data_IF_314740007275
#
_entry.id   IF_314740007275
#
_cell.length_a   1.000
_cell.length_b   1.000
_cell.length_c   1.000
_cell.angle_alpha   90.00
_cell.angle_beta   90.00
_cell.angle_gamma   90.00
#
_symmetry.space_group_name_H-M   'P 1'
#
loop_
_entity.id
_entity.type
_entity.pdbx_description
1 polymer ?
#
# COMPACT_ATOMS: atom_id res chain seq x y z
N UNK A 1 -15.78 12.96 -26.18
CA UNK A 1 -15.25 13.21 -25.19
C UNK A 1 -14.54 13.11 -23.93
N UNK A 2 -13.26 13.27 -24.42
CA UNK A 2 -11.65 12.18 -23.61
C UNK A 2 -11.00 12.99 -22.63
N UNK A 3 -11.81 14.16 -22.42
CA UNK A 3 -11.56 14.18 -20.83
C UNK A 3 -12.33 14.23 -19.88
N UNK A 4 -11.78 13.73 -18.38
CA UNK A 4 -12.42 12.84 -17.39
C UNK A 4 -13.04 14.31 -16.91
N UNK A 5 -14.34 13.88 -16.45
CA UNK A 5 -15.40 15.13 -15.99
C UNK A 5 -15.81 15.19 -14.43
N UNK A 6 -15.16 14.09 -13.88
CA UNK A 6 -15.23 13.83 -12.11
C UNK A 6 -13.96 13.03 -12.01
N UNK A 7 -13.62 12.94 -10.53
CA UNK A 7 -12.50 12.56 -10.10
C UNK A 7 -12.62 11.11 -9.88
N UNK A 8 -14.09 10.06 -9.92
CA UNK A 8 -14.03 9.08 -10.05
C UNK A 8 -13.74 8.55 -11.98
N UNK A 9 -14.18 9.01 -12.62
CA UNK A 9 -14.37 9.28 -13.72
C UNK A 9 -12.45 8.75 -14.14
N UNK A 10 -11.82 10.02 -13.71
CA UNK A 10 -10.25 10.36 -13.84
C UNK A 10 -9.60 9.04 -13.05
N UNK A 11 -10.17 8.28 -12.13
CA UNK A 11 -9.78 7.30 -11.21
C UNK A 11 -9.80 6.25 -12.45
N UNK A 12 -10.96 5.78 -12.84
CA UNK A 12 -10.94 4.71 -13.56
C UNK A 12 -10.09 4.73 -14.99
N UNK A 13 -9.96 6.01 -15.62
CA UNK A 13 -9.66 6.16 -16.58
C UNK A 13 -8.23 5.69 -16.51
N UNK A 14 -7.70 6.39 -15.42
CA UNK A 14 -6.05 6.10 -15.04
C UNK A 14 -5.95 4.62 -14.79
N UNK A 15 -6.94 3.97 -13.68
CA UNK A 15 -7.02 2.31 -13.65
C UNK A 15 -6.87 1.67 -14.57
N UNK A 16 -7.82 1.73 -15.65
CA UNK A 16 -7.33 1.25 -16.84
C UNK A 16 -6.52 1.29 -18.02
N UNK A 17 -6.09 2.48 -18.19
CA UNK A 17 -4.58 2.36 -18.43
C UNK A 17 -3.98 1.86 -18.29
N UNK A 18 -3.32 2.06 -16.51
CA UNK A 18 -2.10 1.12 -15.87
C UNK A 18 -2.81 -0.29 -16.13
N UNK A 19 -3.60 -0.83 -15.98
CA UNK A 19 -4.05 -2.16 -15.93
C UNK A 19 -3.51 -2.88 -17.44
N UNK A 20 -4.04 -1.70 -18.38
CA UNK A 20 -3.76 -2.25 -19.65
C UNK A 20 -1.71 -2.66 -20.22
N UNK A 21 -1.53 -1.24 -19.47
CA UNK A 21 -0.09 -0.92 -19.78
C UNK A 21 1.22 -2.44 -18.69
N UNK A 22 0.33 -2.98 -17.64
CA UNK A 22 0.86 -3.91 -16.81
C UNK A 22 0.68 -5.40 -17.84
N UNK A 23 -0.49 -5.39 -17.88
CA UNK A 23 -0.67 -6.59 -18.69
C UNK A 23 0.12 -6.49 -19.92
N UNK A 24 0.34 -5.47 -20.85
CA UNK A 24 1.12 -5.87 -21.88
C UNK A 24 3.14 -5.99 -21.26
N UNK A 25 3.03 -5.49 -20.09
CA UNK A 25 4.60 -5.72 -19.72
C UNK A 25 4.95 -6.95 -19.32
N UNK A 26 3.87 -7.41 -18.18
CA UNK A 26 4.07 -8.94 -18.28
C UNK A 26 3.86 -10.18 -18.77
N UNK A 27 3.71 -9.26 -20.06
CA UNK A 27 3.12 -10.75 -21.33
C UNK A 27 4.24 -10.25 -22.32
N UNK A 28 5.12 -9.30 -22.85
CA UNK A 28 5.89 -8.92 -23.58
C UNK A 28 7.90 -9.94 -23.08
N UNK A 29 7.76 -9.06 -21.49
CA UNK A 29 8.99 -9.22 -20.69
C UNK A 29 9.13 -10.98 -20.39
N UNK A 30 10.06 -11.46 -20.58
CA UNK A 30 10.41 -12.73 -20.02
C UNK A 30 10.36 -12.50 -18.51
N UNK A 31 9.85 -12.49 -17.83
CA UNK A 31 10.49 -12.50 -16.04
C UNK A 31 11.00 -13.48 -15.35
N UNK A 32 12.03 -13.37 -15.63
CA UNK A 32 13.17 -14.46 -15.29
C UNK A 32 13.17 -14.34 -13.44
N UNK A 33 13.80 -15.62 -12.83
CA UNK A 33 14.28 -15.39 -11.22
C UNK A 33 15.18 -14.35 -11.24
N UNK A 34 16.36 -14.37 -11.98
CA UNK A 34 17.60 -13.51 -11.84
C UNK A 34 17.33 -12.22 -12.00
N UNK A 35 16.04 -11.60 -13.15
CA UNK A 35 15.98 -10.70 -13.27
C UNK A 35 15.10 -10.12 -12.24
N UNK A 36 13.94 -10.55 -11.84
CA UNK A 36 13.16 -10.23 -10.71
C UNK A 36 14.16 -10.09 -9.19
N UNK A 37 14.56 -10.61 -9.23
CA UNK A 37 15.47 -10.53 -8.16
C UNK A 37 16.35 -9.63 -8.50
N UNK A 38 17.20 -9.14 -9.13
CA UNK A 38 18.31 -7.83 -9.57
C UNK A 38 17.08 -6.90 -9.25
N UNK A 39 15.84 -6.43 -10.41
CA UNK A 39 15.09 -5.46 -10.16
C UNK A 39 14.76 -5.29 -8.72
N UNK A 40 14.11 -6.18 -7.71
CA UNK A 40 13.70 -6.25 -6.52
C UNK A 40 14.57 -5.52 -5.69
N UNK A 41 15.93 -5.88 -5.87
CA UNK A 41 16.96 -5.63 -4.65
C UNK A 41 16.96 -3.94 -5.05
N UNK A 42 17.21 -3.77 -6.28
CA UNK A 42 17.65 -2.20 -6.81
C UNK A 42 16.30 -1.50 -6.31
N UNK A 43 15.44 -1.91 -6.58
CA UNK A 43 14.19 -1.14 -6.15
C UNK A 43 14.18 -1.21 -4.61
N UNK A 44 14.56 -2.03 -3.70
CA UNK A 44 14.51 -2.24 -2.17
C UNK A 44 15.37 -1.18 -1.88
N UNK A 45 16.83 -1.15 -2.64
CA UNK A 45 17.99 -0.13 -1.89
C UNK A 45 17.38 1.05 -2.20
N UNK A 46 16.96 1.23 -3.47
CA UNK A 46 16.68 2.54 -4.05
C UNK A 46 15.74 2.95 -2.98
N UNK A 47 14.50 2.71 -2.18
CA UNK A 47 13.30 2.87 -1.15
C UNK A 47 14.10 2.82 0.08
N UNK A 48 14.80 1.91 0.17
CA UNK A 48 15.87 2.35 1.64
C UNK A 48 16.55 3.56 1.42
N UNK A 49 17.25 3.81 0.78
CA UNK A 49 17.98 5.26 0.31
C UNK A 49 16.71 6.42 0.17
N UNK A 50 16.12 6.58 0.04
CA UNK A 50 15.14 7.38 -0.07
C UNK A 50 14.37 7.63 1.58
N UNK A 51 14.01 6.15 1.89
CA UNK A 51 13.48 6.55 3.28
C UNK A 51 14.28 6.79 4.27
N UNK A 52 15.66 6.79 4.11
CA UNK A 52 16.91 7.19 4.90
C UNK A 52 17.27 8.74 4.85
N UNK A 53 17.06 9.44 3.59
CA UNK A 53 17.23 10.70 2.96
C UNK A 53 15.81 11.59 3.94
N UNK A 54 14.95 11.15 3.69
CA UNK A 54 13.48 11.60 3.99
C UNK A 54 13.91 11.69 5.75
N UNK A 55 14.44 10.68 6.25
CA UNK A 55 14.54 10.61 7.80
C UNK A 55 15.85 11.83 8.10
N UNK A 56 16.67 11.94 7.27
CA UNK A 56 17.95 13.12 7.60
C UNK A 56 17.04 13.97 7.68
N UNK A 57 16.08 14.49 6.52
CA UNK A 57 15.67 15.68 6.47
C UNK A 57 14.56 16.01 7.93
N UNK A 58 14.22 15.11 8.43
CA UNK A 58 13.54 15.68 9.75
C UNK A 58 14.55 16.61 10.92
N UNK A 59 15.68 16.25 10.94
CA UNK A 59 16.99 16.49 11.95
C UNK A 59 17.39 18.11 10.99
N UNK A 60 17.37 18.57 9.76
CA UNK A 60 17.87 19.52 9.41
C UNK A 60 16.79 20.54 9.64
N UNK A 61 17.13 21.97 10.07
CA UNK A 61 15.97 23.33 10.40
C UNK A 61 15.85 23.38 9.27
N UNK A 62 14.59 24.39 9.12
CA UNK A 62 14.12 24.48 7.78
C UNK A 62 13.36 23.52 6.84
N UNK A 63 13.86 22.22 6.84
CA UNK A 63 13.16 21.36 5.90
C UNK A 63 12.55 20.20 6.40
N UNK A 64 12.39 20.48 7.65
CA UNK A 64 11.82 19.19 8.66
C UNK A 64 10.02 19.06 8.34
N UNK A 65 9.82 20.04 7.28
CA UNK A 65 8.02 19.53 7.23
C UNK A 65 7.99 19.02 5.67
N UNK A 66 9.03 18.83 4.96
CA UNK A 66 8.85 17.76 3.64
C UNK A 66 8.78 16.17 4.05
N UNK A 67 7.88 16.02 3.41
CA UNK A 67 8.03 14.45 3.47
C UNK A 67 7.21 13.82 2.38
N UNK A 68 8.19 13.42 1.62
CA UNK A 68 8.23 12.84 -0.13
C UNK A 68 7.75 10.89 -0.02
N UNK A 69 8.54 10.44 1.05
CA UNK A 69 8.14 9.07 1.25
C UNK A 69 6.93 8.28 1.50
N UNK A 70 5.81 9.12 2.20
CA UNK A 70 4.68 8.55 2.56
C UNK A 70 3.65 7.40 1.96
N UNK A 71 3.70 8.01 0.16
CA UNK A 71 2.72 7.53 -0.56
C UNK A 71 3.77 5.34 -1.12
N UNK A 72 4.84 6.09 -1.01
CA UNK A 72 5.52 4.86 -1.49
C UNK A 72 5.77 3.31 -0.33
N UNK A 73 5.31 3.36 0.93
CA UNK A 73 5.18 2.42 1.55
C UNK A 73 4.84 0.89 1.31
N UNK A 74 3.36 0.89 0.41
CA UNK A 74 3.58 -0.23 -0.18
C UNK A 74 4.32 -0.66 -0.98
N UNK A 75 4.89 0.15 -1.68
CA UNK A 75 5.86 -0.02 -2.65
C UNK A 75 6.96 -0.76 -2.20
N UNK A 76 7.56 -0.26 -0.66
CA UNK A 76 8.34 -0.81 -0.53
C UNK A 76 7.91 -2.05 -0.19
N UNK A 77 7.28 -2.52 0.63
CA UNK A 77 7.01 -4.12 1.01
C UNK A 77 6.46 -4.84 -0.45
N UNK A 78 6.14 -4.11 -1.31
CA UNK A 78 6.36 -5.16 -2.70
C UNK A 78 7.46 -5.21 -3.19
N UNK A 79 8.73 -4.40 -2.71
CA UNK A 79 9.94 -4.43 -3.74
C UNK A 79 10.87 -5.92 -2.86
N UNK A 80 10.34 -5.84 -1.20
CA UNK A 80 10.61 -6.48 -0.21
C UNK A 80 10.63 -7.97 -0.05
N UNK A 81 9.40 -8.00 -0.27
CA UNK A 81 8.86 -9.21 -0.14
C UNK A 81 9.11 -9.95 -1.69
N UNK A 82 9.02 -9.28 -2.71
CA UNK A 82 9.64 -9.92 -4.08
C UNK A 82 11.50 -10.15 -4.05
N UNK A 83 11.84 -9.42 -3.28
CA UNK A 83 13.17 -9.80 -3.03
C UNK A 83 13.49 -11.61 -2.09
N UNK A 84 12.67 -11.19 -1.30
CA UNK A 84 13.17 -12.32 -0.09
C UNK A 84 12.08 -13.64 -0.91
N UNK A 85 10.65 -13.60 -1.60
CA UNK A 85 10.79 -14.50 -2.54
C UNK A 85 11.45 -15.30 -3.34
N UNK A 86 12.03 -14.24 -3.86
CA UNK A 86 13.30 -14.66 -4.90
C UNK A 86 14.33 -15.26 -4.49
N UNK A 87 14.96 -14.67 -3.37
CA UNK A 87 16.05 -15.49 -2.42
C UNK A 87 15.69 -16.52 -2.28
N UNK A 88 14.34 -16.66 -1.72
CA UNK A 88 13.78 -17.67 -1.01
C UNK A 88 13.74 -19.30 -2.52
N UNK A 89 13.72 -18.72 -3.02
CA UNK A 89 13.14 -19.63 -4.41
C UNK A 89 14.92 -20.01 -5.33
N UNK A 90 15.52 -19.19 -5.32
CA UNK A 90 16.98 -19.44 -5.29
C UNK A 90 17.59 -20.56 -4.40
N UNK A 91 17.55 -20.87 -3.40
CA UNK A 91 17.64 -21.60 -2.08
C UNK A 91 16.30 -22.76 -2.48
N UNK A 92 15.71 -22.28 -3.34
CA UNK A 92 15.09 -23.82 -3.34
C UNK A 92 15.62 -24.49 -4.68
N UNK A 93 16.40 -24.15 -5.76
CA UNK A 93 16.90 -24.18 -7.04
C UNK A 93 18.49 -24.61 -6.82
N UNK A 94 18.83 -25.17 -5.16
CA UNK A 94 20.09 -24.61 -5.16
C UNK A 94 21.38 -24.07 -5.62
N UNK A 95 20.71 -22.92 -5.65
CA UNK A 95 21.44 -21.37 -5.59
C UNK A 95 21.69 -20.92 -4.13
N UNK A 96 23.09 -20.77 -3.90
CA UNK A 96 23.46 -20.16 -2.83
C UNK A 96 23.04 -18.94 -2.65
N UNK A 97 21.64 -18.65 -1.46
CA UNK A 97 21.44 -16.98 -2.02
C UNK A 97 21.40 -16.41 -0.48
N UNK A 98 22.61 -16.82 0.68
CA UNK A 98 22.61 -16.20 2.04
C UNK A 98 23.25 -15.39 2.03
N UNK A 99 23.97 -14.36 1.18
CA UNK A 99 24.58 -13.13 1.27
C UNK A 99 23.16 -12.26 1.02
N UNK A 100 22.28 -12.82 -0.24
CA UNK A 100 21.17 -11.68 -0.67
C UNK A 100 20.33 -11.66 0.40
N UNK A 101 20.28 -13.29 1.27
CA UNK A 101 19.13 -13.11 1.96
C UNK A 101 19.55 -12.39 3.50
N UNK A 102 20.80 -12.18 3.97
CA UNK A 102 21.44 -11.27 4.98
C UNK A 102 21.14 -9.85 4.11
N UNK A 103 21.63 -9.26 3.05
CA UNK A 103 20.73 -8.26 2.74
C UNK A 103 19.47 -7.49 2.74
N UNK A 104 18.71 -8.75 2.26
CA UNK A 104 17.59 -8.55 2.00
C UNK A 104 16.88 -8.30 3.68
N UNK A 105 17.84 -8.99 5.11
CA UNK A 105 17.29 -8.36 6.50
C UNK A 105 17.85 -6.92 7.06
N UNK A 106 18.94 -6.92 6.27
CA UNK A 106 19.62 -5.67 6.51
C UNK A 106 19.14 -4.37 5.75
N UNK A 107 18.01 -4.54 4.63
CA UNK A 107 17.43 -3.72 3.93
C UNK A 107 16.13 -3.15 4.82
N UNK A 108 15.99 -4.54 5.44
CA UNK A 108 14.32 -4.61 6.59
C UNK A 108 14.39 -3.80 7.19
N UNK A 109 15.88 -3.85 8.01
CA UNK A 109 15.86 -2.93 9.30
C UNK A 109 16.35 -1.35 9.16
N UNK A 110 16.83 -1.20 7.70
CA UNK A 110 16.96 0.45 7.65
C UNK A 110 15.58 0.94 7.39
N UNK A 111 15.00 0.36 6.33
CA UNK A 111 13.18 0.80 5.84
C UNK A 111 12.76 0.89 7.43
N UNK A 112 12.75 0.11 7.96
CA UNK A 112 11.82 0.39 9.35
C UNK A 112 11.70 0.82 9.93
N UNK A 113 13.35 1.43 10.47
CA UNK A 113 13.96 2.45 11.06
C UNK A 113 13.34 3.45 10.70
N UNK A 114 13.95 3.81 9.40
CA UNK A 114 14.05 5.47 8.71
C UNK A 114 12.58 5.71 8.67
N UNK A 115 11.70 4.57 7.54
CA UNK A 115 10.23 4.70 7.77
C UNK A 115 9.53 5.14 8.88
N UNK A 116 9.33 4.47 9.97
CA UNK A 116 9.13 4.47 10.90
C UNK A 116 9.39 5.59 11.33
N UNK A 117 10.55 6.25 11.49
CA UNK A 117 11.10 7.87 12.37
C UNK A 117 9.93 8.58 11.48
N UNK A 118 10.07 8.44 9.85
CA UNK A 118 9.16 9.02 9.65
C UNK A 118 7.70 9.68 8.85
N UNK A 119 6.78 8.08 8.94
CA UNK A 119 5.89 8.08 8.90
C UNK A 119 4.67 7.30 10.03
N UNK A 120 3.96 7.93 10.50
CA UNK A 120 3.07 7.53 11.84
C UNK A 120 2.31 5.99 11.39
N UNK A 121 2.13 5.57 10.74
CA UNK A 121 1.54 4.86 9.55
C UNK A 121 2.11 3.60 9.13
N UNK A 122 3.04 3.68 8.80
CA UNK A 122 4.21 3.12 8.23
C UNK A 122 4.58 1.82 8.52
N UNK A 123 5.30 1.78 10.10
CA UNK A 123 5.39 0.65 10.65
C UNK A 123 4.36 -0.23 10.67
N UNK A 124 3.01 0.04 10.75
CA UNK A 124 1.71 -0.79 10.72
C UNK A 124 1.54 -1.89 9.91
N UNK A 125 1.82 -0.80 8.56
CA UNK A 125 1.79 -1.17 7.07
C UNK A 125 3.12 -2.19 6.88
N UNK A 126 4.22 -1.88 6.92
CA UNK A 126 5.73 -2.62 7.03
C UNK A 126 5.40 -4.45 7.96
N UNK A 127 5.06 -4.33 8.90
CA UNK A 127 5.12 -5.37 9.55
C UNK A 127 3.65 -6.38 9.05
N UNK A 128 2.45 -5.65 8.81
CA UNK A 128 1.46 -6.54 8.45
C UNK A 128 1.94 -6.94 7.24
N UNK A 129 2.40 -6.17 6.02
CA UNK A 129 3.12 -6.47 4.57
C UNK A 129 4.23 -7.90 4.88
N UNK A 130 4.93 -7.52 6.06
CA UNK A 130 6.12 -8.69 6.61
C UNK A 130 5.31 -9.96 6.65
N UNK A 131 4.12 -10.05 7.58
CA UNK A 131 3.62 -10.89 8.12
C UNK A 131 2.60 -11.62 6.99
N UNK A 132 2.18 -11.01 6.60
CA UNK A 132 1.36 -11.64 5.05
C UNK A 132 2.17 -12.08 4.05
N UNK A 133 3.08 -11.20 4.01
CA UNK A 133 4.28 -11.99 2.58
C UNK A 133 4.54 -13.15 3.28
N UNK A 134 5.29 -13.26 4.82
CA UNK A 134 5.73 -14.77 4.79
C UNK A 134 4.47 -15.48 5.33
N UNK A 135 3.49 -15.24 5.65
CA UNK A 135 2.27 -16.37 5.62
C UNK A 135 2.06 -16.73 4.07
N UNK A 136 2.15 -16.15 3.02
CA UNK A 136 2.22 -16.61 1.54
C UNK A 136 3.29 -17.64 1.09
N UNK A 137 4.05 -17.06 1.00
CA UNK A 137 5.56 -17.90 1.48
C UNK A 137 5.78 -19.08 1.85
N UNK A 138 5.29 -19.14 3.05
CA UNK A 138 5.32 -20.49 4.01
C UNK A 138 4.32 -21.24 2.97
N UNK A 139 2.85 -20.87 3.16
CA UNK A 139 2.21 -22.32 2.37
C UNK A 139 2.89 -21.73 0.75
N UNK A 140 3.24 -21.43 0.11
CA UNK A 140 3.85 -21.39 -1.39
C UNK A 140 5.55 -22.44 -1.89
N UNK A 141 6.04 -22.11 -0.42
CA UNK A 141 7.02 -23.14 -0.31
C UNK A 141 7.42 -24.47 0.60
N UNK A 142 6.23 -24.67 1.36
CA UNK A 142 5.89 -25.71 2.02
C UNK A 142 7.54 -25.84 3.03
N UNK A 143 7.58 -25.08 3.54
CA UNK A 143 8.53 -24.32 4.75
C UNK A 143 7.55 -24.60 5.74
N UNK A 144 7.97 -25.60 7.03
CA UNK A 144 6.56 -25.75 7.70
C UNK A 144 7.17 -24.52 8.88
N UNK A 145 6.36 -23.38 8.23
CA UNK A 145 5.76 -22.53 9.53
C UNK A 145 5.52 -23.03 10.49
N UNK A 146 6.28 -23.12 11.35
CA UNK A 146 5.45 -23.27 13.06
C UNK A 146 5.65 -21.62 13.33
N UNK A 147 4.56 -21.25 12.84
CA UNK A 147 3.90 -20.13 13.73
C UNK A 147 3.60 -20.77 15.23
N UNK A 148 4.83 -20.75 15.82
CA UNK A 148 4.48 -20.84 17.13
C UNK A 148 4.13 -19.46 17.86
N UNK A 149 3.40 -20.02 19.01
CA UNK A 149 2.57 -18.90 19.97
C UNK A 149 3.62 -17.79 20.09
N UNK A 150 4.87 -18.35 20.47
CA UNK A 150 6.25 -17.68 21.22
C UNK A 150 6.53 -16.65 19.89
N UNK A 151 6.49 -16.77 18.41
CA UNK A 151 7.45 -16.18 17.30
C UNK A 151 6.20 -15.19 17.26
N UNK A 152 4.44 -15.27 17.88
CA UNK A 152 3.30 -14.14 17.15
C UNK A 152 3.72 -13.69 18.56
N UNK A 153 4.09 -13.56 19.83
CA UNK A 153 3.91 -13.29 21.26
C UNK A 153 5.13 -12.44 20.80
N UNK A 154 6.71 -12.64 19.94
CA UNK A 154 7.71 -11.92 20.24
C UNK A 154 7.36 -10.65 18.90
N UNK A 155 6.44 -11.31 17.96
CA UNK A 155 6.49 -10.31 16.59
C UNK A 155 5.25 -9.04 17.42
N UNK A 156 4.35 -8.94 17.76
CA UNK A 156 3.92 -8.21 19.13
C UNK A 156 4.45 -7.48 19.74
N UNK A 157 5.39 -8.39 20.82
CA UNK A 157 6.56 -7.84 21.91
C UNK A 157 7.40 -6.99 21.07
N UNK A 158 7.84 -6.68 19.71
CA UNK A 158 8.85 -6.26 18.92
C UNK A 158 7.89 -4.72 18.82
N UNK A 159 6.55 -5.23 18.33
CA UNK A 159 5.65 -3.86 18.10
C UNK A 159 5.38 -2.67 18.94
N UNK A 160 4.89 -3.55 20.18
CA UNK A 160 4.87 -3.00 21.47
C UNK A 160 6.62 -2.42 22.26
N UNK A 161 7.26 -3.50 21.68
CA UNK A 161 8.68 -2.63 22.52
C UNK A 161 8.91 -1.19 21.57
N UNK A 162 9.03 -1.55 20.05
CA UNK A 162 8.98 -0.04 19.49
C UNK A 162 8.37 0.73 19.83
N UNK A 163 6.65 0.61 20.16
CA UNK A 163 5.81 1.82 20.77
C UNK A 163 6.29 2.61 21.70
N UNK A 164 6.47 1.76 22.85
CA UNK A 164 7.39 2.10 24.21
C UNK A 164 8.59 3.12 24.31
N UNK A 165 9.43 2.25 22.90
CA UNK A 165 10.80 3.41 23.03
C UNK A 165 10.02 4.54 22.44
N UNK A 166 9.41 4.51 21.27
CA UNK A 166 8.93 5.79 20.61
C UNK A 166 8.34 6.81 21.64
N UNK A 167 7.40 6.31 22.67
CA UNK A 167 7.20 7.08 24.04
C UNK A 167 8.19 7.55 24.79
N UNK A 168 8.78 6.88 24.84
CA UNK A 168 9.70 7.31 26.12
C UNK A 168 10.98 8.43 24.99
N UNK A 169 11.34 7.97 23.79
CA UNK A 169 12.06 9.10 23.40
C UNK A 169 11.19 10.84 23.05
N UNK A 170 9.55 9.86 22.99
CA UNK A 170 9.00 11.54 22.72
C UNK A 170 9.41 12.31 24.44
N UNK A 171 8.65 11.59 25.01
CA UNK A 171 9.01 12.31 26.55
C UNK A 171 10.31 12.70 26.87
N UNK A 172 11.68 12.44 26.72
CA UNK A 172 12.37 12.60 26.67
C UNK A 172 12.67 13.81 26.07
N UNK A 173 12.46 13.71 24.39
CA UNK A 173 13.06 14.75 23.70
C UNK A 173 12.32 15.85 23.68
N UNK A 174 11.21 15.88 24.33
CA UNK A 174 9.88 17.07 24.33
C UNK A 174 9.27 17.14 23.26
N UNK A 175 9.21 16.02 22.21
CA UNK A 175 8.78 16.06 21.04
C UNK A 175 7.48 15.16 21.02
N UNK A 176 6.52 15.48 20.55
CA UNK A 176 4.87 15.28 21.35
C UNK A 176 4.71 14.63 20.14
N UNK A 177 5.39 14.79 18.94
CA UNK A 177 5.46 14.18 17.32
C UNK A 177 5.78 12.63 18.02
N UNK A 178 6.21 12.21 18.52
CA UNK A 178 7.38 11.16 18.57
C UNK A 178 5.87 9.82 19.46
N UNK A 179 5.10 10.31 19.84
CA UNK A 179 4.61 9.95 21.40
C UNK A 179 3.34 9.41 20.16
N UNK A 180 3.26 7.40 20.74
CA UNK A 180 2.15 6.37 20.24
C UNK A 180 0.71 7.25 20.71
N UNK A 181 0.88 7.49 22.07
CA UNK A 181 -0.33 7.18 23.02
C UNK A 181 -1.30 8.61 22.81
N UNK A 182 -0.33 9.67 22.33
CA UNK A 182 -1.25 10.52 22.10
C UNK A 182 -1.59 10.65 20.99
N UNK A 183 -1.41 10.02 20.10
CA UNK A 183 -2.04 9.50 18.39
C UNK A 183 -3.24 9.31 19.07
N UNK A 184 -3.22 7.68 19.45
CA UNK A 184 -4.59 6.97 19.99
C UNK A 184 -5.81 8.09 20.49
N UNK A 185 -5.23 8.51 21.04
CA UNK A 185 -6.09 9.38 21.55
C UNK A 185 -7.24 10.29 20.79
N UNK A 186 -6.19 11.30 20.07
CA UNK A 186 -6.61 12.11 19.16
C UNK A 186 -7.54 11.23 17.71
N UNK A 187 -6.96 10.08 17.55
CA UNK A 187 -8.30 9.00 16.64
C UNK A 187 -9.86 8.99 17.24
N UNK A 188 -9.86 8.76 18.64
CA UNK A 188 -10.79 8.78 19.08
C UNK A 188 -11.83 10.00 19.23
N UNK A 189 -10.95 11.17 19.71
CA UNK A 189 -11.53 12.38 19.78
C UNK A 189 -11.98 12.88 18.71
N UNK A 190 -11.85 12.78 17.50
CA UNK A 190 -11.30 13.32 16.07
C UNK A 190 -12.54 12.83 14.83
N UNK A 191 -12.30 11.15 15.28
CA UNK A 191 -12.94 10.60 13.89
C UNK A 191 -14.12 9.88 14.49
N UNK A 192 -15.00 9.96 15.85
CA UNK A 192 -16.42 10.11 15.69
C UNK A 192 -17.29 11.01 15.12
N UNK A 193 -16.85 12.22 15.43
CA UNK A 193 -18.04 13.05 14.73
C UNK A 193 -18.21 12.80 13.40
N UNK A 194 -16.69 13.15 12.88
CA UNK A 194 -16.44 12.16 11.36
C UNK A 194 -17.48 11.04 10.68
N UNK A 195 -17.43 9.96 11.52
CA UNK A 195 -17.69 8.89 11.08
C UNK A 195 -19.29 9.00 10.72
N UNK A 196 -20.02 9.88 12.15
CA UNK A 196 -21.55 10.00 12.09
C UNK A 196 -22.18 10.83 11.06
N UNK A 197 -21.39 11.74 10.58
CA UNK A 197 -21.55 12.70 10.02
C UNK A 197 -22.09 12.16 8.49
N UNK A 198 -20.70 11.10 8.04
CA UNK A 198 -20.43 10.71 6.81
C UNK A 198 -21.27 9.26 6.83
N UNK A 199 -21.69 8.92 7.46
CA UNK A 199 -22.84 7.52 7.72
C UNK A 199 -24.61 8.11 7.36
N UNK A 200 -24.58 9.84 8.03
CA UNK A 200 -25.68 10.13 7.70
C UNK A 200 -26.14 10.68 6.23
N UNK A 201 -24.96 11.17 5.85
CA UNK A 201 -25.04 11.98 4.48
C UNK A 201 -25.11 11.31 3.48
N UNK A 202 -23.99 9.84 3.37
CA UNK A 202 -23.88 9.21 2.49
C UNK A 202 -25.24 8.41 1.70
N UNK A 203 -25.15 8.32 0.21
CA UNK A 203 -26.39 7.99 -0.19
C UNK A 203 -26.04 6.66 -0.91
N UNK A 204 -26.67 6.44 -2.22
CA UNK A 204 -26.05 4.73 -3.02
C UNK A 204 -25.43 5.47 -3.49
N UNK A 205 -25.72 6.28 -4.68
CA UNK A 205 -24.34 6.90 -5.05
C UNK A 205 -24.05 8.64 -4.34
N UNK A 206 -22.91 8.50 -4.07
CA UNK A 206 -22.38 9.95 -3.52
C UNK A 206 -22.89 10.23 -2.17
N UNK A 207 -23.15 11.60 -2.22
CA UNK A 207 -23.73 12.00 -0.78
C UNK A 207 -24.78 13.15 -0.83
N UNK A 208 -25.97 13.64 0.24
CA UNK A 208 -26.39 15.03 0.50
C UNK A 208 -25.52 15.75 -0.08
N UNK A 209 -25.75 16.65 -1.03
CA UNK A 209 -25.63 17.75 -1.81
C UNK A 209 -25.77 18.75 -0.56
N UNK A 210 -24.59 19.71 -0.20
CA UNK A 210 -24.35 20.52 1.34
C UNK A 210 -23.53 20.13 1.88
N UNK A 211 -23.39 18.97 2.01
CA UNK A 211 -23.08 18.07 3.10
C UNK A 211 -21.59 17.84 3.37
N UNK A 212 -20.82 18.41 2.05
CA UNK A 212 -19.24 18.27 2.19
C UNK A 212 -19.18 19.95 2.15
N UNK A 213 -17.51 19.72 2.88
CA UNK A 213 -16.86 20.76 2.81
C UNK A 213 -17.13 22.08 1.96
N UNK A 214 -17.92 22.03 0.63
CA UNK A 214 -17.64 23.01 0.08
C UNK A 214 -19.26 23.35 -0.02
N UNK A 215 -19.82 22.55 1.24
CA UNK A 215 -21.15 23.83 1.33
C UNK A 215 -22.80 23.62 0.18
N UNK A 216 -22.73 24.86 -0.09
CA UNK A 216 -23.70 24.95 -1.45
C UNK A 216 -23.10 24.58 -2.82
N UNK A 217 -21.56 24.35 -2.55
CA UNK A 217 -20.98 24.62 -3.97
C UNK A 217 -20.64 22.98 -4.16
N UNK A 218 -21.21 22.23 -3.42
CA UNK A 218 -20.53 20.48 -3.01
C UNK A 218 -21.65 19.96 -4.42
N UNK A 219 -20.94 18.94 -5.19
CA UNK A 219 -21.84 18.20 -6.60
C UNK A 219 -22.41 17.59 -5.85
N UNK A 220 -22.75 17.11 -4.85
CA UNK A 220 -23.14 15.93 -4.58
C UNK A 220 -22.30 14.38 -4.99
N UNK A 221 -21.02 14.07 -4.90
CA UNK A 221 -20.72 13.38 -5.38
C UNK A 221 -19.10 13.32 -6.21
N UNK A 222 -18.05 12.76 -5.89
CA UNK A 222 -16.91 13.00 -6.43
C UNK A 222 -16.30 14.53 -6.25
N UNK A 223 -16.05 14.76 -5.14
CA UNK A 223 -15.86 16.24 -4.96
C UNK A 223 -14.30 15.95 -4.18
N UNK A 224 -13.95 15.02 -4.64
CA UNK A 224 -12.45 15.04 -4.56
C UNK A 224 -11.87 14.82 -2.81
N UNK A 225 -12.52 14.15 -2.09
CA UNK A 225 -12.34 13.53 -1.10
C UNK A 225 -11.01 11.85 -1.53
N UNK A 226 -11.54 11.51 -2.15
CA UNK A 226 -10.80 10.04 -2.67
C UNK A 226 -10.17 11.13 -4.32
N UNK A 227 -8.87 10.91 -4.42
CA UNK A 227 -8.18 11.66 -5.38
C UNK A 227 -7.10 11.59 -6.10
N UNK A 228 -7.25 11.13 -7.30
CA UNK A 228 -5.43 11.34 -8.10
C UNK A 228 -4.46 11.96 -7.24
N UNK A 229 -3.17 12.25 -7.62
CA UNK A 229 -2.47 13.26 -7.10
C UNK A 229 -2.96 14.49 -7.49
N UNK A 230 -2.40 15.61 -6.56
CA UNK A 230 -2.66 16.89 -6.97
C UNK A 230 -2.10 17.63 -8.50
N UNK A 231 -0.92 16.79 -8.58
CA UNK A 231 0.00 17.32 -9.66
C UNK A 231 -0.22 16.99 -10.67
N UNK A 232 -0.72 15.39 -10.73
CA UNK A 232 -1.31 14.91 -12.03
C UNK A 232 -2.71 15.64 -12.48
N UNK A 233 -3.80 16.00 -11.67
CA UNK A 233 -4.70 16.78 -11.67
C UNK A 233 -4.95 18.12 -12.72
N UNK A 234 -3.13 18.83 -11.43
CA UNK A 234 -3.29 19.90 -12.45
C UNK A 234 -2.44 20.45 -13.58
N UNK A 235 -1.61 19.37 -14.02
CA UNK A 235 -0.69 19.02 -14.82
C UNK A 235 -1.87 18.34 -16.61
N UNK A 236 -2.70 17.89 -16.28
CA UNK A 236 -3.88 17.95 -17.43
C UNK A 236 -5.33 19.18 -17.23
N UNK A 237 -4.74 20.05 -16.46
CA UNK A 237 -5.48 21.11 -16.46
C UNK A 237 -7.30 20.98 -16.24
N UNK A 238 -7.81 19.63 -15.61
CA UNK A 238 -8.92 19.39 -15.19
C UNK A 238 -9.51 19.98 -14.59
N UNK A 239 -10.95 20.33 -14.76
CA UNK A 239 -12.22 21.46 -14.14
C UNK A 239 -12.26 20.65 -12.94
N UNK A 240 -11.57 20.01 -12.15
CA UNK A 240 -12.16 18.90 -10.49
C UNK A 240 -12.07 20.03 -9.24
N UNK A 241 -13.18 19.73 -8.77
CA UNK A 241 -12.97 20.21 -7.43
C UNK A 241 -11.39 20.05 -6.32
N UNK A 242 -10.76 20.99 -5.95
CA UNK A 242 -9.41 20.82 -5.61
C UNK A 242 -9.88 21.12 -4.08
N UNK A 243 -9.68 19.26 -3.38
CA UNK A 243 -10.01 19.71 -1.61
C UNK A 243 -8.62 20.77 -1.28
N UNK A 244 -8.22 21.99 -1.18
CA UNK A 244 -7.37 22.43 -0.48
C UNK A 244 -7.59 23.11 0.40
N UNK A 245 -6.38 22.38 1.26
CA UNK A 245 -5.87 23.12 2.38
C UNK A 245 -6.37 23.57 3.59
N UNK A 246 -7.14 23.03 3.90
CA UNK A 246 -7.60 23.76 5.35
C UNK A 246 -7.31 22.55 6.47
N UNK A 247 -6.53 22.31 6.35
CA UNK A 247 -6.10 20.35 7.18
C UNK A 247 -4.23 20.58 6.78
N UNK A 248 -3.92 20.92 5.84
CA UNK A 248 -2.37 21.33 6.27
C UNK A 248 -1.59 22.19 7.45
N UNK A 249 -2.36 23.38 7.97
CA UNK A 249 -1.81 24.36 9.05
C UNK A 249 -1.96 23.41 10.39
N UNK A 250 -2.45 22.72 10.40
CA UNK A 250 -2.59 21.82 11.87
C UNK A 250 -2.32 20.09 11.41
N UNK A 251 -1.34 19.43 11.12
CA UNK A 251 -1.13 18.56 10.75
C UNK A 251 -2.17 17.16 11.72
N UNK A 252 -3.14 17.44 11.75
CA UNK A 252 -3.97 16.48 13.30
C UNK A 252 -5.34 16.39 13.67
N UNK A 253 -5.87 17.40 12.57
CA UNK A 253 -7.49 18.01 13.03
C UNK A 253 -8.49 17.16 12.93
N UNK A 254 -8.73 17.18 11.31
CA UNK A 254 -10.19 16.49 10.80
C UNK A 254 -10.19 15.29 9.79
N UNK A 255 -8.93 15.05 8.79
CA UNK A 255 -9.48 14.22 7.93
C UNK A 255 -8.25 12.95 7.41
N UNK A 256 -6.94 12.88 8.44
CA UNK A 256 -6.43 12.27 8.20
C UNK A 256 -6.41 10.69 8.74
N UNK A 257 -7.56 10.40 9.35
CA UNK A 257 -7.81 9.43 10.50
C UNK A 257 -9.26 8.68 10.06
N UNK A 258 -9.89 9.19 9.19
CA UNK A 258 -11.31 8.43 8.56
C UNK A 258 -10.62 7.10 8.33
N UNK A 259 -11.25 6.33 8.44
CA UNK A 259 -11.04 4.84 7.28
C UNK A 259 -11.53 5.26 5.86
N UNK A 260 -10.66 4.60 4.92
CA UNK A 260 -10.78 4.90 3.58
C UNK A 260 -12.33 4.15 3.17
N UNK A 261 -12.94 3.16 3.90
CA UNK A 261 -14.16 2.96 3.55
C UNK A 261 -15.57 3.89 3.65
N UNK A 262 -14.81 4.91 4.69
CA UNK A 262 -16.08 5.81 5.08
C UNK A 262 -15.75 7.21 3.71
N UNK A 263 -14.31 6.82 3.27
CA UNK A 263 -14.03 8.55 2.35
C UNK A 263 -14.73 8.18 1.30
N UNK A 264 -14.26 6.49 0.81
CA UNK A 264 -14.99 6.06 -0.87
C UNK A 264 -16.54 5.93 -0.31
N UNK A 265 -17.32 5.76 0.22
CA UNK A 265 -18.23 5.80 0.66
C UNK A 265 -19.09 7.15 0.60
N UNK A 266 -18.34 7.87 1.33
CA UNK A 266 -18.88 9.67 1.05
C UNK A 266 -19.06 10.01 -0.33
N UNK A 267 -17.35 9.99 -0.86
CA UNK A 267 -17.10 10.52 -2.35
C UNK A 267 -17.89 9.95 -3.23
N UNK A 268 -18.33 8.39 -3.52
CA UNK A 268 -18.84 7.54 -4.12
C UNK A 268 -20.15 6.80 -3.96
N UNK A 269 -20.42 7.24 -2.70
CA UNK A 269 -21.79 6.50 -2.41
C UNK A 269 -21.58 4.93 -2.05
N UNK A 270 -22.44 3.97 -1.26
CA UNK A 270 -22.45 3.12 -0.97
C UNK A 270 -22.11 1.95 -2.13
N UNK A 271 -22.91 2.68 -3.60
CA UNK A 271 -22.23 2.22 -4.56
C UNK A 271 -20.79 1.45 -5.20
N UNK A 272 -20.36 2.78 -5.24
CA UNK A 272 -18.97 2.88 -5.17
C UNK A 272 -18.03 2.07 -4.33
N UNK A 273 -19.02 2.32 -3.00
CA UNK A 273 -18.05 1.28 -2.11
C UNK A 273 -18.06 -0.07 -2.47
N UNK A 274 -19.05 -0.53 -2.43
CA UNK A 274 -19.22 -1.99 -2.89
C UNK A 274 -18.27 -2.71 -3.94
N UNK A 275 -18.78 -1.77 -4.77
CA UNK A 275 -17.83 -2.11 -6.32
C UNK A 275 -16.27 -2.18 -6.00
N UNK A 276 -15.81 -1.18 -4.95
CA UNK A 276 -14.60 -1.26 -5.02
C UNK A 276 -14.36 -2.52 -4.01
N UNK A 277 -14.70 -2.53 -2.81
CA UNK A 277 -14.61 -4.14 -1.84
C UNK A 277 -14.81 -5.54 -2.76
N UNK A 278 -15.61 -5.02 -4.19
CA UNK A 278 -16.35 -6.52 -4.93
C UNK A 278 -15.02 -6.72 -5.28
N UNK A 279 -14.14 -5.43 -5.94
CA UNK A 279 -12.59 -5.48 -6.82
C UNK A 279 -11.51 -6.30 -6.35
N UNK A 280 -11.35 -5.58 -5.06
CA UNK A 280 -10.60 -6.09 -3.69
C UNK A 280 -10.85 -7.89 -3.78
N UNK A 281 -11.62 -7.93 -3.50
CA UNK A 281 -12.11 -9.65 -3.47
C UNK A 281 -11.44 -10.59 -4.54
N UNK A 282 -11.71 -9.97 -5.91
CA UNK A 282 -11.66 -10.37 -7.25
C UNK A 282 -10.04 -11.03 -7.32
N UNK A 283 -9.46 -9.18 -6.84
CA UNK A 283 -7.69 -9.36 -7.17
C UNK A 283 -7.18 -10.31 -6.16
N UNK A 284 -7.69 -10.34 -5.10
CA UNK A 284 -7.04 -11.29 -4.40
C UNK A 284 -7.46 -12.88 -3.92
N UNK A 285 -8.58 -12.86 -4.67
CA UNK A 285 -8.92 -14.77 -5.24
C UNK A 285 -8.15 -15.25 -6.53
N UNK A 286 -8.31 -13.94 -7.40
CA UNK A 286 -7.25 -14.05 -8.75
C UNK A 286 -5.84 -14.18 -8.39
N UNK A 287 -5.23 -13.73 -7.21
CA UNK A 287 -3.89 -13.85 -7.10
C UNK A 287 -3.44 -15.10 -6.44
N UNK A 288 -4.30 -15.36 -5.34
CA UNK A 288 -4.06 -16.62 -4.91
C UNK A 288 -4.48 -18.34 -5.82
N UNK A 289 -5.47 -17.94 -6.50
CA UNK A 289 -5.59 -18.63 -8.09
C UNK A 289 -4.31 -18.88 -8.79
N UNK A 290 -3.68 -17.82 -9.25
CA UNK A 290 -2.60 -18.02 -9.68
C UNK A 290 -1.56 -18.93 -9.39
N UNK A 291 -1.14 -18.01 -7.75
CA UNK A 291 -0.24 -18.44 -7.15
C UNK A 291 -0.63 -20.18 -6.64
N UNK A 292 -1.83 -20.93 -6.80
CA UNK A 292 -1.60 -22.41 -6.88
C UNK A 292 -1.00 -22.79 -8.35
N UNK A 293 -1.45 -22.00 -9.63
CA UNK A 293 -1.41 -22.51 -10.55
C UNK A 293 0.48 -22.65 -10.73
N UNK A 294 0.97 -21.84 -10.11
CA UNK A 294 2.80 -21.20 -10.30
C UNK A 294 3.40 -22.48 -9.31
N UNK A 295 2.65 -22.58 -8.56
CA UNK A 295 2.91 -23.90 -7.80
C UNK A 295 2.98 -25.22 -8.05
N UNK A 296 2.14 -25.67 -8.42
CA UNK A 296 1.48 -26.95 -9.19
C UNK A 296 2.57 -27.26 -10.68
N UNK A 297 2.93 -26.13 -11.31
CA UNK A 297 3.99 -26.11 -12.43
C UNK A 297 5.63 -26.31 -11.57
N UNK A 298 5.36 -25.81 -10.37
CA UNK A 298 7.34 -25.76 -10.30
C UNK A 298 7.48 -27.35 -9.41
N UNK A 299 6.30 -27.83 -8.61
CA UNK A 299 6.27 -29.21 -8.75
C UNK A 299 6.49 -30.25 -9.36
N UNK A 300 6.34 -29.65 -10.54
CA UNK A 300 6.43 -30.91 -11.93
C UNK A 300 7.63 -30.86 -12.16
N UNK A 301 8.29 -29.91 -11.32
CA UNK A 301 10.04 -29.43 -11.93
C UNK A 301 9.88 -28.07 -12.85
N UNK A 302 8.93 -26.99 -13.31
CA UNK A 302 8.92 -26.23 -14.15
C UNK A 302 9.44 -24.76 -13.41
N UNK A 303 10.96 -24.57 -14.23
CA UNK A 303 11.18 -23.73 -13.28
C UNK A 303 10.78 -22.60 -14.38
N UNK A 304 9.97 -22.04 -15.40
CA UNK A 304 9.48 -21.00 -16.26
C UNK A 304 9.03 -20.21 -15.51
N UNK A 305 8.14 -20.78 -14.65
CA UNK A 305 7.64 -19.48 -13.63
C UNK A 305 7.80 -18.80 -12.51
N UNK A 306 9.08 -19.23 -11.84
CA UNK A 306 9.79 -18.87 -10.57
C UNK A 306 9.66 -17.16 -10.56
N UNK A 307 10.08 -16.88 -11.32
CA UNK A 307 10.47 -15.07 -11.26
C UNK A 307 8.99 -14.41 -11.02
N UNK A 308 8.01 -14.55 -11.91
CA UNK A 308 6.73 -14.45 -11.84
C UNK A 308 5.65 -14.94 -10.49
N UNK A 309 6.04 -16.12 -10.37
CA UNK A 309 5.90 -16.27 -8.40
C UNK A 309 6.34 -15.88 -7.69
N UNK A 310 7.62 -15.26 -7.80
CA UNK A 310 7.85 -14.34 -6.68
C UNK A 310 7.11 -12.46 -6.90
N UNK A 311 7.10 -12.72 -8.28
CA UNK A 311 6.75 -10.97 -8.60
C UNK A 311 5.04 -10.96 -7.79
N UNK A 312 4.24 -12.22 -8.28
CA UNK A 312 3.03 -11.84 -7.85
C UNK A 312 2.82 -12.27 -6.03
N UNK A 313 3.79 -13.12 -5.61
CA UNK A 313 3.55 -12.70 -4.25
C UNK A 313 4.38 -11.09 -3.12
N UNK A 314 4.77 -10.58 -4.13
CA UNK A 314 5.07 -9.35 -3.78
C UNK A 314 3.70 -8.62 -3.72
N UNK A 315 3.46 -8.35 -4.99
CA UNK A 315 2.15 -7.88 -5.04
C UNK A 315 1.32 -7.79 -4.79
N UNK A 316 0.91 -9.18 -4.60
CA UNK A 316 -0.39 -9.64 -3.56
C UNK A 316 -0.31 -9.22 -2.52
N UNK A 317 1.05 -9.07 -1.80
CA UNK A 317 0.94 -9.14 -0.52
C UNK A 317 1.15 -7.14 -0.23
N UNK A 318 1.60 -6.97 -1.13
CA UNK A 318 1.70 -5.29 -0.85
C UNK A 318 0.25 -4.93 -1.16
N UNK A 319 -0.55 -5.15 -2.51
CA UNK A 319 -1.89 -4.90 -2.74
C UNK A 319 -2.89 -5.46 -1.18
N UNK A 320 -2.83 -6.59 -0.36
CA UNK A 320 -3.53 -6.96 0.47
C UNK A 320 -2.98 -5.94 1.79
N UNK A 321 -2.08 -5.65 1.86
CA UNK A 321 -1.34 -4.78 3.01
C UNK A 321 -2.45 -3.01 2.33
N UNK A 322 -2.09 -2.91 2.07
CA UNK A 322 -2.21 -1.52 1.36
C UNK A 322 -3.85 -1.33 1.97
N UNK A 323 -4.61 -2.33 1.23
CA UNK A 323 -6.20 -3.13 0.81
C UNK A 323 -6.85 -2.94 2.57
N UNK A 324 -5.91 -3.64 3.37
CA UNK A 324 -6.52 -3.42 5.15
C UNK A 324 -5.92 -1.81 5.84
N UNK A 325 -4.61 -1.70 5.45
CA UNK A 325 -4.60 -0.20 6.06
C UNK A 325 -5.34 0.87 5.89
N UNK A 326 -5.45 0.78 4.11
CA UNK A 326 -6.33 2.05 3.48
C UNK A 326 -7.59 1.79 3.62
N UNK A 327 -8.27 1.11 3.49
CA UNK A 327 -9.64 1.60 4.11
C UNK A 327 -10.25 0.85 5.62
N UNK A 328 -9.54 0.36 6.10
CA UNK A 328 -9.91 0.19 7.53
C UNK A 328 -9.26 1.32 8.42
N UNK A 329 -8.35 1.32 7.75
CA UNK A 329 -7.34 2.24 9.33
C UNK A 329 -7.46 3.50 8.54
N UNK A 330 -6.90 4.27 7.67
CA UNK A 330 -6.02 5.57 7.26
C UNK A 330 -6.12 5.28 5.73
N UNK A 331 -6.97 6.63 5.25
CA UNK A 331 -7.53 6.37 3.86
C UNK A 331 -6.52 7.58 3.14
N UNK A 332 -5.66 8.07 4.11
CA UNK A 332 -4.26 8.53 3.22
C UNK A 332 -3.54 7.36 2.10
N UNK A 333 -3.25 6.50 2.81
CA UNK A 333 -2.55 5.35 2.00
C UNK A 333 -3.83 4.79 0.77
N UNK A 334 -4.52 5.35 0.65
CA UNK A 334 -5.13 5.12 -0.88
C UNK A 334 -5.34 5.96 -1.52
N UNK A 335 -5.07 7.24 -1.05
CA UNK A 335 -5.43 8.73 -1.90
C UNK A 335 -4.37 9.17 -2.52
N UNK A 336 -4.33 10.03 -3.33
CA UNK A 336 -3.31 10.83 -4.21
C UNK A 336 -2.41 10.24 -4.65
N UNK A 337 -0.99 10.45 -4.46
CA UNK A 337 0.11 9.16 -4.98
C UNK A 337 -0.13 7.69 -4.39
N UNK A 338 -0.65 7.60 -3.19
CA UNK A 338 -1.08 6.28 -2.78
C UNK A 338 -1.76 5.64 -3.75
N UNK A 339 -3.12 6.21 -3.77
CA UNK A 339 -4.26 5.91 -5.19
C UNK A 339 -3.26 5.06 -6.66
N UNK A 340 -2.25 6.14 -7.04
CA UNK A 340 -2.21 5.59 -8.22
C UNK A 340 -0.62 4.04 -7.83
N UNK A 341 -0.32 3.93 -6.69
CA UNK A 341 0.17 2.27 -6.41
C UNK A 341 -0.70 1.62 -6.38
N UNK A 342 -1.67 1.61 -5.39
CA UNK A 342 -2.75 1.14 -5.14
C UNK A 342 -3.29 0.48 -6.80
N UNK A 343 -3.62 1.30 -7.47
CA UNK A 343 -4.12 0.74 -8.60
C UNK A 343 -2.55 -0.02 -9.37
N UNK A 344 -1.48 0.32 -9.41
CA UNK A 344 -0.36 0.07 -9.82
C UNK A 344 -0.05 -1.65 -9.23
N UNK A 345 -0.79 -1.44 -8.06
CA UNK A 345 -0.28 -3.26 -7.18
C UNK A 345 -1.37 -4.33 -7.84
N UNK A 346 -2.59 -3.60 -7.64
CA UNK A 346 -4.07 -4.27 -8.41
C UNK A 346 -3.72 -5.07 -9.75
N UNK A 347 -2.96 -3.87 -10.94
CA UNK A 347 -2.66 -3.94 -11.74
C UNK A 347 -1.84 -5.46 -12.10
N UNK A 348 -0.30 -5.42 -10.95
CA UNK A 348 0.55 -5.89 -10.83
C UNK A 348 -0.17 -7.73 -10.60
N UNK A 349 -0.79 -7.95 -9.83
CA UNK A 349 -1.56 -9.25 -9.63
C UNK A 349 -2.65 -10.11 -10.58
N UNK A 350 -3.39 -8.85 -11.47
CA UNK A 350 -4.51 -9.33 -12.43
C UNK A 350 -3.90 -9.75 -13.80
N UNK A 351 -2.55 -9.06 -13.64
CA UNK A 351 -1.99 -9.31 -15.08
C UNK A 351 -1.43 -10.85 -15.44
N UNK A 352 -1.14 -11.42 -14.22
CA UNK A 352 -0.87 -12.64 -14.13
C UNK A 352 -1.84 -13.92 -14.46
N UNK A 353 -2.83 -13.30 -14.46
CA UNK A 353 -4.06 -13.94 -15.06
C UNK A 353 -4.09 -14.10 -16.59
N UNK A 354 -4.33 -13.47 -17.24
CA UNK A 354 -3.85 -13.12 -18.64
C UNK A 354 -2.59 -14.40 -19.26
N UNK A 355 -1.72 -13.78 -18.36
CA UNK A 355 -0.05 -14.92 -18.65
C UNK A 355 -0.51 -16.41 -18.68
N UNK A 356 -0.85 -16.70 -17.95
CA UNK A 356 -1.45 -17.97 -17.36
C UNK A 356 -2.06 -18.98 -18.68
N UNK A 357 -3.14 -18.22 -19.47
CA UNK A 357 -3.89 -18.65 -20.17
C UNK A 357 -3.12 -19.15 -21.70
N UNK A 358 -2.01 -18.49 -21.68
CA UNK A 358 -1.01 -18.97 -22.92
C UNK A 358 -0.24 -20.00 -22.78
N UNK A 359 -0.34 -20.35 -21.81
CA UNK A 359 0.24 -22.12 -21.43
C UNK A 359 -0.45 -23.34 -21.77
N UNK A 360 -1.88 -22.76 -22.49
CA UNK A 360 -2.60 -24.12 -22.70
C UNK A 360 -2.91 -24.27 -24.03
N UNK A 361 -1.91 -23.49 -24.87
CA UNK A 361 -1.97 -24.01 -26.16
C UNK A 361 -0.54 -24.80 -27.03
#
# INVERSE_FOLDING_TARGET
MLTAQNHLQFIIEVAVLVQMGVVILLNIIPFTLSMVLFLSLILTMFLAGLFSVDSILLFIPYVSHQEFTHPFGPLAVFAWVTLSASASLLSEVEIKSTSITALAIILFGVIAIAGGLMHRSFLILWFLGWFIGYFIMSKSFRRSVKITPKRIFTGFGAVIGGFAVLEILSKVLNASVLSPLLRLSRIGEYAIPSIKMVIKNTTLWGHVQGSCYWAADCLGGSDGYISLPMNLIKTFTLPFPLFFGVLVVKKDVIDYMLPGIFGFAFDFGYGGLLALLGWCVIVMSSGFYVLRQYRSKRRVGSRKFLGREALLIGALTAFISQTLIGLFIFNRTVNGAAMLIYILLSAMVMAHLVSTKRSLG
#
